data_IF_645520987221
#
_entry.id   IF_645520987221
#
_cell.length_a   1.000
_cell.length_b   1.000
_cell.length_c   1.000
_cell.angle_alpha   90.00
_cell.angle_beta   90.00
_cell.angle_gamma   90.00
#
_symmetry.space_group_name_H-M   'P 1'
#
loop_
_entity.id
_entity.type
_entity.pdbx_description
1 polymer ?
#
# COMPACT_ATOMS: atom_id res chain seq x y z
N UNK A 1 -13.35 1.52 -6.51
CA UNK A 1 -12.81 2.08 -6.72
C UNK A 1 -11.68 1.43 -7.62
N UNK A 2 -11.54 1.98 -8.68
CA UNK A 2 -10.00 0.95 -9.53
C UNK A 2 -8.81 0.80 -9.31
N UNK A 3 -8.00 -0.16 -9.08
CA UNK A 3 -6.72 -0.64 -8.45
C UNK A 3 -6.25 0.40 -9.21
N UNK A 4 -4.96 1.08 -8.81
CA UNK A 4 -4.12 2.21 -9.61
C UNK A 4 -2.61 1.40 -9.51
N UNK A 5 -2.99 0.28 -8.91
CA UNK A 5 -1.26 -0.04 -8.94
C UNK A 5 -1.48 -1.97 -8.77
N UNK A 6 -0.80 -2.53 -8.97
CA UNK A 6 -0.80 -4.39 -8.69
C UNK A 6 0.53 -4.70 -8.16
N UNK A 7 0.98 -3.59 -8.04
CA UNK A 7 2.88 -3.56 -7.29
C UNK A 7 2.93 -3.92 -5.67
N UNK A 8 4.18 -4.78 -5.56
CA UNK A 8 3.92 -5.15 -4.10
C UNK A 8 4.61 -4.46 -3.31
N UNK A 9 4.27 -4.24 -2.22
CA UNK A 9 4.11 -2.81 -1.20
C UNK A 9 5.92 -2.60 -0.65
N UNK A 10 7.00 -3.79 -1.06
CA UNK A 10 8.67 -3.05 -0.80
C UNK A 10 8.12 -2.33 -1.66
N UNK A 11 8.00 -2.79 -3.58
CA UNK A 11 8.60 -1.61 -4.56
C UNK A 11 7.72 -0.30 -4.62
N UNK A 12 6.21 -0.20 -3.83
CA UNK A 12 5.98 0.84 -3.43
C UNK A 12 6.06 2.11 -2.54
N UNK A 13 7.13 1.26 -1.72
CA UNK A 13 7.95 2.10 -0.23
C UNK A 13 9.21 2.55 -1.19
N UNK A 14 10.11 1.80 -2.04
CA UNK A 14 10.97 2.16 -2.30
C UNK A 14 10.82 3.66 -3.37
N UNK A 15 9.41 3.33 -4.26
CA UNK A 15 8.55 4.02 -5.19
C UNK A 15 8.46 5.69 -4.81
N UNK A 16 7.53 5.52 -3.54
CA UNK A 16 7.63 6.15 -2.37
C UNK A 16 8.80 7.32 -1.67
N UNK A 17 9.80 6.55 -1.43
CA UNK A 17 10.77 6.88 -0.52
C UNK A 17 11.33 8.15 -1.84
N UNK A 18 11.50 7.10 -3.24
CA UNK A 18 12.47 7.94 -4.53
C UNK A 18 11.46 9.17 -4.90
N UNK A 19 10.54 9.49 -5.04
CA UNK A 19 9.20 10.35 -5.39
C UNK A 19 9.85 11.86 -4.03
N UNK A 20 9.80 10.77 -2.89
CA UNK A 20 9.87 11.88 -1.72
C UNK A 20 11.55 12.75 -1.52
N UNK A 21 12.63 12.34 -2.24
CA UNK A 21 13.86 12.18 -2.48
C UNK A 21 14.59 11.95 -0.85
N UNK A 22 14.09 10.84 -0.31
CA UNK A 22 14.58 10.60 0.82
C UNK A 22 14.95 8.60 0.76
N UNK A 23 15.89 8.60 1.64
CA UNK A 23 16.84 6.96 1.69
C UNK A 23 15.80 5.99 1.46
N UNK A 24 16.82 4.97 0.71
CA UNK A 24 15.86 3.41 0.71
C UNK A 24 15.32 3.03 1.82
N UNK A 25 13.96 2.92 1.80
CA UNK A 25 12.97 2.15 3.28
C UNK A 25 13.85 0.65 3.43
N UNK A 26 14.29 0.37 4.62
CA UNK A 26 14.73 -0.78 5.13
C UNK A 26 13.64 -1.67 5.51
N UNK A 27 13.32 -2.56 4.69
CA UNK A 27 11.88 -3.09 5.06
C UNK A 27 12.08 -4.83 5.33
N UNK A 28 12.23 -5.40 6.35
CA UNK A 28 11.36 -6.60 7.36
C UNK A 28 10.63 -7.00 6.85
N UNK A 29 10.89 -8.68 6.99
CA UNK A 29 9.58 -9.46 6.85
C UNK A 29 9.12 -9.87 8.40
N UNK A 30 8.06 -9.63 9.35
CA UNK A 30 7.35 -10.13 10.15
C UNK A 30 7.02 -11.00 10.12
N UNK A 31 7.07 -11.92 11.17
CA UNK A 31 6.40 -13.64 11.91
C UNK A 31 5.29 -12.90 11.89
N UNK A 32 4.33 -13.79 11.93
CA UNK A 32 2.78 -13.95 12.18
C UNK A 32 2.83 -13.67 14.05
N UNK A 33 3.75 -14.38 14.60
CA UNK A 33 3.84 -13.99 16.23
C UNK A 33 4.26 -12.79 16.53
N UNK A 34 5.19 -12.32 15.50
CA UNK A 34 5.69 -10.57 16.00
C UNK A 34 4.20 -9.93 15.73
N UNK A 35 3.37 -9.86 14.78
CA UNK A 35 2.21 -9.13 14.65
C UNK A 35 1.57 -9.06 15.43
N UNK A 36 0.80 -10.43 15.90
CA UNK A 36 0.46 -10.58 17.03
C UNK A 36 0.25 -10.09 18.32
N UNK A 37 1.78 -9.89 18.57
CA UNK A 37 1.94 -9.10 19.49
C UNK A 37 1.86 -7.73 19.70
N UNK A 38 2.20 -7.14 18.43
CA UNK A 38 2.16 -5.80 18.04
C UNK A 38 -0.27 -5.53 18.17
N UNK A 39 -0.81 -6.57 17.57
CA UNK A 39 -1.63 -6.54 18.18
C UNK A 39 -2.47 -6.58 19.46
N UNK A 40 -1.55 -7.68 20.41
CA UNK A 40 -2.57 -7.37 21.94
C UNK A 40 -2.28 -5.80 22.35
N UNK A 41 -1.54 -4.77 21.81
CA UNK A 41 -1.65 -3.39 22.44
C UNK A 41 -2.06 -2.11 21.07
N UNK A 42 -2.98 -2.79 20.03
CA UNK A 42 -3.20 -1.90 19.09
C UNK A 42 -4.12 -3.03 18.78
N UNK A 43 -5.63 -2.25 19.20
CA UNK A 43 -6.82 -3.24 18.68
C UNK A 43 -7.23 -3.06 16.69
N UNK A 44 -6.29 -1.73 16.38
CA UNK A 44 -6.71 -2.08 14.68
C UNK A 44 -5.80 -3.09 14.11
N UNK A 45 -4.30 -3.40 15.05
CA UNK A 45 -3.63 -3.92 14.65
C UNK A 45 -3.75 -5.76 14.50
N UNK A 46 -4.63 -5.56 15.84
CA UNK A 46 -5.15 -7.25 15.92
C UNK A 46 -6.39 -7.63 14.82
N UNK A 47 -6.31 -6.83 13.75
CA UNK A 47 -6.94 -7.11 13.04
C UNK A 47 -6.43 -7.87 11.83
N UNK A 48 -5.13 -7.91 11.28
CA UNK A 48 -3.86 -8.16 10.51
C UNK A 48 -3.79 -9.32 10.44
N UNK A 49 -4.03 -9.91 11.58
CA UNK A 49 -3.19 -11.36 11.61
C UNK A 49 -4.78 -12.22 10.90
N UNK A 50 -6.07 -11.74 10.84
CA UNK A 50 -7.08 -12.51 10.69
C UNK A 50 -7.23 -12.10 9.00
N UNK A 51 -6.23 -11.33 8.49
CA UNK A 51 -6.61 -10.75 6.99
C UNK A 51 -5.37 -11.42 6.01
N UNK A 52 -3.98 -11.87 7.14
CA UNK A 52 -3.26 -12.48 6.59
C UNK A 52 -3.09 -13.04 5.02
N UNK A 53 -3.93 -14.22 5.31
CA UNK A 53 -4.46 -14.63 3.86
C UNK A 53 -4.86 -13.87 2.34
N UNK A 54 -4.78 -12.83 2.44
CA UNK A 54 -4.43 -11.88 1.38
C UNK A 54 -3.46 -11.82 1.20
N UNK A 55 -2.37 -11.89 1.90
CA UNK A 55 -1.03 -11.59 1.11
C UNK A 55 -0.32 -13.06 0.91
N UNK A 56 -1.24 -14.05 1.10
CA UNK A 56 -0.71 -15.37 0.69
C UNK A 56 -0.59 -16.00 -0.99
N UNK A 57 -1.59 -15.27 -1.61
CA UNK A 57 -1.58 -15.09 -2.96
C UNK A 57 -1.76 -13.91 -3.39
N UNK A 58 -1.30 -13.75 -5.12
CA UNK A 58 -2.24 -12.13 -5.65
C UNK A 58 -3.15 -11.53 -5.35
N UNK A 59 -3.47 -10.89 -4.28
CA UNK A 59 -4.98 -10.31 -4.70
C UNK A 59 -5.23 -9.04 -5.41
N UNK A 60 -5.33 -9.61 -6.77
CA UNK A 60 -5.74 -8.61 -7.73
C UNK A 60 -7.29 -8.57 -7.87
N UNK A 61 -7.37 -6.92 -7.69
CA UNK A 61 -8.75 -6.19 -8.28
C UNK A 61 -9.31 -6.34 -9.69
N UNK A 62 -9.91 -7.04 -10.73
CA UNK A 62 -10.64 -7.03 -11.89
C UNK A 62 -11.59 -5.41 -11.50
N UNK A 63 -11.10 -4.35 -11.84
CA UNK A 63 -12.22 -3.28 -11.85
C UNK A 63 -12.65 -2.97 -13.46
N UNK A 64 -12.25 -3.78 -14.39
CA UNK A 64 -12.92 -3.85 -15.56
C UNK A 64 -14.30 -2.94 -15.82
N UNK A 65 -15.49 -3.83 -15.20
CA UNK A 65 -16.64 -3.34 -15.39
C UNK A 65 -16.81 -1.96 -14.11
N UNK A 66 -16.55 -1.90 -13.31
CA UNK A 66 -16.35 -0.80 -12.11
C UNK A 66 -16.04 0.45 -13.08
N UNK A 67 -14.80 0.57 -14.06
CA UNK A 67 -13.98 1.49 -14.83
C UNK A 67 -15.31 1.26 -16.17
N UNK A 68 -15.70 0.67 -16.57
CA UNK A 68 -16.62 0.82 -17.80
C UNK A 68 -18.25 1.53 -17.89
N UNK A 69 -18.53 1.25 -16.62
CA UNK A 69 -19.66 1.18 -16.26
C UNK A 69 -19.76 2.66 -15.70
N UNK A 70 -19.03 3.21 -15.30
CA UNK A 70 -18.98 4.76 -14.43
C UNK A 70 -17.76 5.51 -15.15
N UNK A 71 -17.31 5.20 -16.54
CA UNK A 71 -16.62 6.21 -17.90
C UNK A 71 -15.19 6.88 -16.83
N UNK A 72 -14.51 5.84 -15.59
CA UNK A 72 -13.39 6.19 -14.90
C UNK A 72 -12.39 5.32 -15.28
N UNK A 73 -11.24 6.15 -15.10
CA UNK A 73 -9.72 5.43 -14.78
C UNK A 73 -9.28 6.01 -13.83
N UNK A 74 -8.23 4.96 -13.00
CA UNK A 74 -7.68 5.17 -11.74
C UNK A 74 -7.05 6.23 -12.49
N UNK A 75 -5.59 7.35 -11.67
CA UNK A 75 -5.35 8.13 -11.12
C UNK A 75 -3.51 7.64 -11.67
N UNK A 76 -2.90 7.35 -12.66
CA UNK A 76 -1.35 6.81 -12.65
C UNK A 76 -0.73 6.70 -11.04
N UNK A 77 -0.15 5.62 -10.71
CA UNK A 77 0.71 5.42 -9.75
C UNK A 77 1.66 6.41 -8.88
N UNK A 78 2.15 6.50 -10.17
CA UNK A 78 3.64 7.70 -9.99
C UNK A 78 3.25 8.97 -9.91
N UNK A 79 1.71 9.45 -10.07
CA UNK A 79 1.11 10.91 -10.04
C UNK A 79 0.61 10.65 -8.69
N UNK A 80 0.07 9.76 -8.00
CA UNK A 80 -0.05 9.60 -6.48
C UNK A 80 1.25 9.55 -5.79
N UNK A 81 2.00 8.80 -5.80
CA UNK A 81 3.17 9.16 -5.09
C UNK A 81 3.93 10.64 -5.46
N UNK A 82 4.14 10.75 -6.22
CA UNK A 82 4.29 12.43 -6.67
C UNK A 82 3.52 13.70 -5.72
N UNK A 83 2.15 13.46 -5.76
CA UNK A 83 1.40 14.27 -5.14
C UNK A 83 1.92 13.95 -3.49
N UNK A 84 1.68 12.79 -3.13
CA UNK A 84 2.38 12.48 -1.41
C UNK A 84 2.52 12.42 -1.01
N UNK A 85 4.40 12.72 -1.94
CA UNK A 85 5.71 13.10 -1.38
C UNK A 85 5.91 14.84 -1.03
N UNK A 86 5.00 15.30 -2.02
CA UNK A 86 4.89 17.11 -1.96
C UNK A 86 3.78 17.38 -0.77
N UNK A 87 2.67 16.57 -0.59
CA UNK A 87 1.98 16.90 0.70
C UNK A 87 3.31 16.71 1.98
N UNK A 88 4.11 15.60 1.65
CA UNK A 88 5.24 15.18 3.11
C UNK A 88 5.68 16.12 3.86
N UNK A 89 6.52 17.14 2.00
CA UNK A 89 7.20 18.05 2.18
C UNK A 89 6.94 19.02 2.66
N UNK A 90 5.55 19.49 2.64
CA UNK A 90 4.90 20.87 2.92
C UNK A 90 5.02 20.34 4.45
N UNK A 91 5.10 19.68 5.22
CA UNK A 91 4.92 18.76 6.62
C UNK A 91 5.70 18.91 7.52
N UNK A 92 6.76 18.58 7.00
CA UNK A 92 8.55 18.67 7.64
C UNK A 92 8.93 20.00 7.73
#
# INVERSE_FOLDING_TARGET
MPSTSEAPARQLATRLASAANAPDPQLGHMTGSELAEIGRTNSVMAEFPEMLYLYDRPNILDASYTAKVLDITPTPIDQVLAEMAAEHATAA
#
